data_IF_658818904232
#
_entry.id   IF_658818904232
#
_cell.length_a   1.000
_cell.length_b   1.000
_cell.length_c   1.000
_cell.angle_alpha   90.00
_cell.angle_beta   90.00
_cell.angle_gamma   90.00
#
_symmetry.space_group_name_H-M   'P 1'
#
loop_
_entity.id
_entity.type
_entity.pdbx_description
1 polymer ?
#
# COMPACT_ATOMS: atom_id res chain seq x y z
N UNK A 1 -26.91 56.96 50.39
CA UNK A 1 -26.14 56.93 48.99
C UNK A 1 -24.38 56.35 49.53
N UNK A 2 -23.98 55.85 48.71
CA UNK A 2 -22.48 55.40 48.10
C UNK A 2 -22.00 56.60 48.25
N UNK A 3 -20.48 56.69 49.23
CA UNK A 3 -19.66 57.33 49.04
C UNK A 3 -18.54 57.43 48.03
N UNK A 4 -18.29 58.64 47.17
CA UNK A 4 -17.39 58.68 46.53
C UNK A 4 -16.41 57.88 46.21
N UNK A 5 -15.53 57.71 47.51
CA UNK A 5 -14.57 56.88 48.07
C UNK A 5 -15.21 55.34 47.81
N UNK A 6 -15.96 55.15 48.24
CA UNK A 6 -16.40 53.79 48.12
C UNK A 6 -17.19 53.26 46.70
N UNK A 7 -17.52 54.26 45.77
CA UNK A 7 -17.48 54.12 44.12
C UNK A 7 -16.30 53.40 43.65
N UNK A 8 -15.20 54.30 44.20
CA UNK A 8 -13.82 54.08 43.34
C UNK A 8 -13.19 53.39 43.71
N UNK A 9 -13.56 52.38 45.36
CA UNK A 9 -12.90 51.55 46.26
C UNK A 9 -13.68 49.86 44.98
N UNK A 10 -15.11 49.76 44.91
CA UNK A 10 -15.35 49.11 44.01
C UNK A 10 -15.31 48.97 42.76
N UNK A 11 -15.12 50.26 42.04
CA UNK A 11 -14.44 50.42 40.77
C UNK A 11 -12.83 49.51 40.39
N UNK A 12 -12.27 49.76 41.63
CA UNK A 12 -11.03 49.36 41.16
C UNK A 12 -11.07 47.82 41.59
N UNK A 13 -11.81 47.24 42.17
CA UNK A 13 -12.14 45.79 43.13
C UNK A 13 -12.82 45.29 41.59
N UNK A 14 -13.84 45.33 41.16
CA UNK A 14 -14.30 45.35 39.49
C UNK A 14 -13.34 45.18 38.38
N UNK A 15 -12.76 46.16 38.08
CA UNK A 15 -11.42 45.99 37.46
C UNK A 15 -10.19 45.40 37.49
N UNK A 16 -9.63 44.51 38.58
CA UNK A 16 -8.59 43.66 39.09
C UNK A 16 -9.60 42.22 38.64
N UNK A 17 -11.18 41.99 39.10
CA UNK A 17 -11.73 41.13 38.89
C UNK A 17 -11.41 40.62 37.26
N UNK A 18 -11.57 41.67 36.36
CA UNK A 18 -12.16 42.10 34.72
C UNK A 18 -10.46 41.44 34.65
N UNK A 19 -9.66 42.18 34.86
CA UNK A 19 -8.05 41.57 34.78
C UNK A 19 -7.73 39.99 35.00
N UNK A 20 -8.23 39.37 36.37
CA UNK A 20 -8.15 38.04 36.41
C UNK A 20 -8.84 37.01 35.36
N UNK A 21 -10.33 37.72 35.30
CA UNK A 21 -11.18 36.78 33.43
C UNK A 21 -10.27 37.14 32.94
N UNK A 22 -9.50 37.80 32.69
CA UNK A 22 -9.11 38.47 30.72
C UNK A 22 -7.78 37.66 31.28
N UNK A 23 -7.00 37.26 31.99
CA UNK A 23 -6.00 36.56 32.53
C UNK A 23 -6.10 35.23 31.70
N UNK A 24 -7.53 34.42 32.81
CA UNK A 24 -8.07 33.09 32.11
C UNK A 24 -8.36 32.73 31.14
N UNK A 25 -9.09 33.47 30.73
CA UNK A 25 -9.80 34.10 29.05
C UNK A 25 -8.49 33.35 28.09
N UNK A 26 -6.97 33.97 27.96
CA UNK A 26 -5.80 33.81 27.52
C UNK A 26 -5.20 32.88 27.83
N UNK A 27 -5.17 32.24 28.80
CA UNK A 27 -4.09 30.78 29.11
C UNK A 27 -5.55 29.70 29.18
N UNK A 28 -6.66 29.95 28.44
CA UNK A 28 -7.53 29.08 28.04
C UNK A 28 -7.33 28.94 26.82
N UNK A 29 -7.12 30.11 26.06
CA UNK A 29 -7.16 30.14 24.58
C UNK A 29 -5.53 29.79 24.39
N UNK A 30 -4.87 29.73 25.18
CA UNK A 30 -3.19 29.55 24.76
C UNK A 30 -3.36 27.60 24.82
N UNK A 31 -4.36 27.04 25.57
CA UNK A 31 -4.24 25.71 25.97
C UNK A 31 -5.06 25.52 24.61
N UNK A 32 -5.94 25.73 24.26
CA UNK A 32 -6.94 25.55 22.69
C UNK A 32 -5.83 25.54 21.89
N UNK A 33 -5.14 26.98 21.43
CA UNK A 33 -3.97 26.08 20.16
C UNK A 33 -2.91 25.85 20.41
N UNK A 34 -2.87 25.29 21.96
CA UNK A 34 -1.35 23.82 22.14
C UNK A 34 -1.98 22.55 21.48
N UNK A 35 -3.61 22.29 22.02
CA UNK A 35 -4.37 21.37 22.03
C UNK A 35 -4.55 21.28 19.87
N UNK A 36 -4.93 22.21 19.65
CA UNK A 36 -4.94 22.24 18.14
C UNK A 36 -3.83 21.95 17.41
N UNK A 37 -2.61 22.54 17.95
CA UNK A 37 -1.27 22.02 16.94
C UNK A 37 -1.14 20.28 17.45
N UNK A 38 -1.39 19.77 18.81
CA UNK A 38 -1.12 18.29 18.77
C UNK A 38 -2.40 17.41 17.89
N UNK A 39 -3.23 18.20 17.66
CA UNK A 39 -4.34 17.85 16.81
C UNK A 39 -3.74 17.06 15.34
N UNK A 40 -2.85 18.60 14.85
CA UNK A 40 -2.23 18.73 13.69
C UNK A 40 -1.27 17.84 13.02
N UNK A 41 -0.33 17.61 14.64
CA UNK A 41 0.36 16.69 14.18
C UNK A 41 0.11 14.93 13.89
N UNK A 42 -1.17 14.64 15.03
CA UNK A 42 -1.97 13.47 15.06
C UNK A 42 -2.58 13.25 13.37
N UNK A 43 -2.49 14.17 12.70
CA UNK A 43 -3.35 14.34 11.95
C UNK A 43 -2.04 14.30 10.82
N UNK A 44 -1.02 14.59 10.76
CA UNK A 44 0.22 13.81 9.95
C UNK A 44 0.22 12.29 10.19
N UNK A 45 0.78 12.17 11.70
CA UNK A 45 0.75 11.01 11.28
C UNK A 45 -0.01 10.09 11.29
N UNK A 46 -1.38 10.09 11.25
CA UNK A 46 -2.50 9.33 10.71
C UNK A 46 -2.39 9.72 9.27
N UNK A 47 -1.85 10.32 8.45
CA UNK A 47 -1.39 10.07 6.85
C UNK A 47 -0.54 9.75 6.97
N UNK A 48 0.57 9.57 7.24
CA UNK A 48 1.84 8.47 6.99
C UNK A 48 1.73 7.14 7.60
N UNK A 49 0.69 7.05 8.69
CA UNK A 49 0.21 5.80 8.78
C UNK A 49 -0.67 5.27 7.25
N UNK A 50 -1.53 6.12 6.98
CA UNK A 50 -1.87 5.55 5.84
C UNK A 50 -1.16 5.34 4.31
N UNK A 51 -0.76 6.00 4.81
CA UNK A 51 0.21 5.48 3.29
C UNK A 51 1.31 4.52 3.37
N UNK A 52 1.41 4.53 4.37
CA UNK A 52 2.57 2.66 4.90
C UNK A 52 1.55 1.81 4.47
N UNK A 53 0.24 1.89 5.26
CA UNK A 53 -0.82 0.65 5.17
C UNK A 53 -0.72 0.79 3.74
N UNK A 54 -0.95 1.62 2.88
CA UNK A 54 -1.17 1.58 1.19
C UNK A 54 -0.01 0.53 0.67
N UNK A 55 1.20 1.49 1.03
CA UNK A 55 2.35 0.77 0.46
C UNK A 55 2.78 -0.81 0.92
N UNK A 56 2.09 -1.38 1.81
CA UNK A 56 2.08 -2.62 2.14
C UNK A 56 1.13 -3.39 1.42
N UNK A 57 -0.11 -3.08 1.43
CA UNK A 57 -1.28 -3.69 0.43
C UNK A 57 -0.62 -3.61 -0.87
N UNK A 58 0.13 -2.57 -1.75
CA UNK A 58 0.33 -2.62 -2.83
C UNK A 58 1.99 -4.01 -3.01
N UNK A 59 2.57 -3.81 -2.10
CA UNK A 59 3.54 -4.81 -1.91
C UNK A 59 2.58 -6.53 -1.51
N UNK A 60 1.78 -6.36 -1.17
CA UNK A 60 0.98 -7.71 -1.11
C UNK A 60 0.47 -8.01 -2.37
N UNK A 61 -0.23 -7.20 -2.92
CA UNK A 61 -0.72 -7.49 -4.39
C UNK A 61 0.94 -7.92 -5.40
N UNK A 62 1.76 -7.34 -5.58
CA UNK A 62 2.57 -7.55 -6.28
C UNK A 62 3.06 -9.19 -5.71
N UNK A 63 3.28 -9.38 -4.00
CA UNK A 63 3.58 -10.75 -3.54
C UNK A 63 2.61 -11.88 -4.28
N UNK A 64 1.09 -11.71 -4.31
CA UNK A 64 0.60 -12.43 -4.85
C UNK A 64 0.53 -12.45 -6.22
N UNK A 65 0.63 -11.55 -7.28
CA UNK A 65 1.20 -11.96 -8.83
C UNK A 65 2.40 -12.50 -9.26
N UNK A 66 2.84 -12.11 -7.87
CA UNK A 66 4.55 -13.52 -8.21
C UNK A 66 3.97 -14.71 -7.99
N UNK A 67 3.89 -14.82 -6.32
CA UNK A 67 3.39 -16.68 -6.28
C UNK A 67 2.29 -16.87 -7.52
N UNK A 68 1.23 -16.35 -7.89
CA UNK A 68 0.26 -16.52 -9.26
C UNK A 68 1.24 -17.32 -10.24
N UNK A 69 2.19 -16.19 -11.15
CA UNK A 69 2.82 -16.55 -12.40
C UNK A 69 4.09 -17.84 -11.70
N UNK A 70 4.17 -17.86 -10.23
CA UNK A 70 5.23 -19.03 -9.88
C UNK A 70 4.38 -20.68 -10.03
N UNK A 71 3.26 -20.47 -9.64
CA UNK A 71 2.28 -21.52 -9.45
C UNK A 71 1.97 -21.89 -11.03
N UNK A 72 1.73 -20.79 -11.72
CA UNK A 72 1.25 -21.04 -13.19
C UNK A 72 2.80 -22.14 -14.01
N UNK A 73 3.78 -21.36 -14.19
CA UNK A 73 4.96 -21.79 -14.22
C UNK A 73 5.46 -23.90 -13.85
N UNK A 74 5.14 -23.69 -12.33
CA UNK A 74 5.20 -24.70 -11.88
C UNK A 74 4.32 -25.70 -12.44
N UNK A 75 2.90 -25.59 -12.99
CA UNK A 75 1.91 -26.63 -13.43
C UNK A 75 2.58 -26.71 -15.04
N UNK A 76 2.95 -26.13 -15.77
CA UNK A 76 3.12 -26.15 -17.28
C UNK A 76 4.48 -27.41 -16.60
N UNK A 77 5.49 -26.47 -15.92
CA UNK A 77 6.53 -27.76 -15.79
C UNK A 77 6.05 -28.96 -15.76
N UNK A 78 5.12 -29.61 -14.66
CA UNK A 78 4.93 -30.37 -14.26
C UNK A 78 3.93 -31.22 -15.25
N UNK A 79 3.24 -30.29 -16.35
CA UNK A 79 2.44 -31.35 -17.56
C UNK A 79 4.02 -31.25 -18.34
N UNK A 80 4.52 -30.74 -18.97
CA UNK A 80 5.70 -31.17 -20.25
C UNK A 80 6.25 -32.28 -19.30
N UNK A 81 6.60 -32.39 -17.98
CA UNK A 81 7.53 -33.88 -17.65
C UNK A 81 6.10 -35.04 -17.72
N UNK A 82 5.04 -34.69 -17.58
CA UNK A 82 4.33 -35.27 -17.64
C UNK A 82 4.13 -35.80 -19.08
N UNK A 83 4.53 -35.35 -20.38
CA UNK A 83 4.14 -35.55 -21.34
C UNK A 83 5.27 -36.42 -21.68
N UNK A 84 6.64 -35.61 -21.24
CA UNK A 84 8.11 -36.11 -21.25
C UNK A 84 8.08 -37.59 -21.02
N UNK A 85 7.33 -37.66 -20.03
CA UNK A 85 7.11 -39.42 -19.45
C UNK A 85 6.40 -40.58 -20.05
N UNK A 86 5.86 -39.62 -20.85
CA UNK A 86 4.52 -40.46 -21.53
C UNK A 86 5.36 -41.43 -22.70
N UNK A 87 6.73 -39.85 -23.41
CA UNK A 87 7.18 -40.08 -24.56
C UNK A 87 8.21 -40.73 -24.41
N UNK A 88 8.90 -40.95 -22.80
CA UNK A 88 9.76 -41.90 -22.36
C UNK A 88 9.26 -43.64 -22.55
N UNK A 89 8.14 -43.34 -22.27
CA UNK A 89 7.50 -44.48 -21.91
C UNK A 89 7.33 -45.16 -23.45
N UNK A 90 6.55 -44.70 -24.17
CA UNK A 90 6.77 -44.80 -25.53
C UNK A 90 7.81 -45.23 -26.24
N UNK A 91 9.07 -44.54 -26.06
CA UNK A 91 10.51 -45.16 -26.94
C UNK A 91 10.64 -45.90 -25.81
N UNK A 92 10.68 -46.68 -25.18
CA UNK A 92 10.76 -47.98 -24.36
C UNK A 92 10.19 -48.68 -24.76
N UNK A 93 8.83 -48.79 -25.02
CA UNK A 93 8.03 -50.04 -25.75
C UNK A 93 8.75 -50.19 -26.74
N UNK A 94 9.16 -49.25 -27.86
CA UNK A 94 9.45 -49.41 -29.56
C UNK A 94 11.13 -49.78 -29.18
N UNK A 95 11.71 -49.68 -28.46
CA UNK A 95 13.17 -50.44 -27.99
C UNK A 95 12.90 -51.36 -27.98
N UNK A 96 12.10 -51.71 -27.19
CA UNK A 96 12.24 -53.49 -26.26
C UNK A 96 11.37 -54.15 -28.20
N UNK A 97 10.43 -53.97 -28.64
CA UNK A 97 10.10 -54.05 -30.02
C UNK A 97 11.30 -54.46 -31.00
N UNK A 98 12.20 -53.62 -30.88
CA UNK A 98 13.28 -53.56 -31.51
C UNK A 98 14.19 -54.94 -31.13
N UNK A 99 14.64 -54.85 -29.96
CA UNK A 99 15.37 -55.91 -29.64
C UNK A 99 14.53 -57.34 -29.51
N UNK A 100 13.63 -57.36 -29.75
CA UNK A 100 12.50 -58.48 -29.81
C UNK A 100 13.18 -58.80 -31.21
N UNK A 101 12.93 -58.06 -32.30
CA UNK A 101 12.88 -58.11 -33.95
C UNK A 101 14.61 -58.79 -33.56
N UNK A 102 15.65 -58.16 -33.36
CA UNK A 102 17.02 -58.31 -33.34
C UNK A 102 17.15 -60.07 -32.85
N UNK A 103 16.51 -60.27 -32.04
CA UNK A 103 16.85 -61.28 -31.78
C UNK A 103 16.28 -62.61 -32.29
N UNK A 104 15.07 -62.51 -32.92
CA UNK A 104 14.60 -63.26 -34.25
C UNK A 104 15.41 -63.46 -34.93
N UNK A 105 16.01 -61.86 -35.59
CA UNK A 105 16.83 -61.84 -37.14
C UNK A 105 18.20 -62.59 -36.57
N UNK A 106 19.07 -62.52 -35.19
CA UNK A 106 19.77 -63.14 -35.10
C UNK A 106 19.88 -64.73 -35.29
N UNK A 107 18.59 -65.25 -34.66
CA UNK A 107 18.63 -66.89 -34.54
C UNK A 107 18.53 -67.29 -35.61
N UNK A 108 17.25 -66.30 -37.00
CA UNK A 108 17.37 -66.64 -37.97
C UNK A 108 18.57 -66.73 -38.92
N UNK A 109 19.91 -66.10 -38.41
CA UNK A 109 21.13 -65.61 -38.89
C UNK A 109 21.86 -66.74 -38.66
N UNK A 110 21.63 -67.04 -37.25
CA UNK A 110 22.26 -68.61 -36.81
C UNK A 110 21.95 -70.10 -37.34
N UNK A 111 20.60 -69.96 -37.72
CA UNK A 111 20.21 -71.00 -38.41
C UNK A 111 20.61 -71.17 -39.70
N UNK A 112 20.95 -70.34 -40.96
CA UNK A 112 21.39 -70.13 -41.72
C UNK A 112 23.02 -70.25 -41.88
N UNK A 113 23.35 -69.60 -40.57
CA UNK A 113 24.80 -70.15 -40.66
C UNK A 113 25.25 -71.90 -40.63
N UNK A 114 24.12 -72.49 -39.71
CA UNK A 114 24.46 -73.66 -39.24
C UNK A 114 23.87 -74.55 -40.50
N UNK A 115 23.59 -74.33 -41.16
CA UNK A 115 22.93 -74.58 -42.79
C UNK A 115 24.00 -74.79 -43.54
N UNK A 116 25.06 -73.95 -43.70
CA UNK A 116 26.13 -73.42 -44.65
C UNK A 116 27.01 -74.25 -44.27
N UNK A 117 26.89 -75.36 -42.75
CA UNK A 117 28.17 -75.50 -42.25
C UNK A 117 29.66 -74.44 -41.48
N UNK A 118 29.03 -73.31 -41.43
CA UNK A 118 30.04 -71.92 -41.09
C UNK A 118 30.80 -71.69 -41.56
N UNK A 119 30.69 -71.90 -43.18
CA UNK A 119 31.61 -71.47 -44.27
C UNK A 119 31.37 -70.32 -44.52
N UNK A 120 31.72 -68.88 -44.56
CA UNK A 120 30.97 -68.04 -45.40
C UNK A 120 31.75 -68.17 -47.18
N UNK A 121 30.69 -68.35 -47.63
CA UNK A 121 30.39 -68.80 -49.09
C UNK A 121 31.27 -67.51 -49.73
N UNK A 122 32.09 -67.76 -50.98
CA UNK A 122 32.29 -66.34 -51.80
C UNK A 122 31.36 -66.51 -52.87
N UNK A 123 30.30 -65.67 -52.47
CA UNK A 123 29.18 -65.49 -53.75
C UNK A 123 29.72 -65.07 -54.90
N UNK A 124 30.88 -64.00 -55.27
CA UNK A 124 31.38 -64.37 -56.81
C UNK A 124 32.21 -65.78 -57.05
N UNK A 125 32.44 -66.61 -56.34
CA UNK A 125 32.93 -68.14 -56.91
C UNK A 125 31.79 -68.79 -57.31
N UNK A 126 30.87 -68.61 -56.09
CA UNK A 126 29.86 -69.82 -56.60
C UNK A 126 29.24 -69.49 -57.79
N UNK A 127 28.63 -68.11 -58.22
CA UNK A 127 28.45 -66.92 -59.49
C UNK A 127 28.79 -67.91 -60.52
N UNK A 128 30.29 -67.31 -60.19
CA UNK A 128 31.61 -67.59 -61.45
C UNK A 128 31.35 -69.59 -61.99
N UNK A 129 31.26 -70.50 -60.91
CA UNK A 129 31.18 -71.55 -60.87
C UNK A 129 29.62 -71.97 -61.33
N UNK A 130 28.80 -71.18 -61.42
CA UNK A 130 27.29 -71.46 -61.96
C UNK A 130 27.80 -71.47 -63.46
N UNK A 131 28.40 -70.00 -63.73
CA UNK A 131 28.20 -69.81 -65.13
C UNK A 131 29.50 -70.56 -66.28
N UNK A 132 30.31 -70.89 -65.42
CA UNK A 132 31.22 -71.87 -66.04
C UNK A 132 30.82 -73.09 -66.26
N UNK A 133 29.89 -73.60 -65.06
CA UNK A 133 29.10 -75.12 -65.33
C UNK A 133 27.78 -74.79 -66.27
N UNK A 134 26.98 -74.23 -66.64
CA UNK A 134 26.01 -73.73 -67.73
C UNK A 134 26.95 -73.33 -68.90
N UNK A 135 28.00 -72.83 -69.01
CA UNK A 135 29.00 -73.02 -70.20
C UNK A 135 29.11 -74.22 -70.44
N UNK A 136 29.69 -75.14 -69.74
CA UNK A 136 30.08 -76.46 -69.89
C UNK A 136 29.20 -77.21 -70.25
N UNK A 137 27.67 -77.15 -70.08
CA UNK A 137 26.72 -78.15 -70.28
C UNK A 137 25.85 -77.73 -71.55
N UNK A 138 26.56 -76.45 -71.91
CA UNK A 138 25.81 -75.80 -73.06
C UNK A 138 26.62 -76.09 -74.30
N UNK A 139 28.18 -76.62 -74.33
CA UNK A 139 29.13 -77.03 -74.96
C UNK A 139 29.42 -78.05 -74.71
N UNK A 140 29.33 -79.11 -74.03
CA UNK A 140 29.69 -80.53 -74.36
C UNK A 140 28.75 -81.58 -74.87
N UNK A 141 28.96 -82.55 -75.28
CA UNK A 141 27.86 -83.25 -75.40
C UNK A 141 27.32 -84.58 -74.62
N UNK A 142 26.51 -84.44 -73.55
CA UNK A 142 26.42 -85.45 -72.44
C UNK A 142 25.16 -86.55 -72.94
N UNK A 143 25.87 -87.76 -71.90
CA UNK A 143 24.55 -88.90 -71.53
C UNK A 143 23.63 -88.45 -70.55
N UNK A 144 22.86 -89.17 -70.80
CA UNK A 144 21.18 -88.63 -69.99
C UNK A 144 21.34 -88.58 -68.45
N UNK A 145 22.33 -89.55 -68.23
CA UNK A 145 23.28 -90.09 -66.26
C UNK A 145 23.88 -88.54 -66.07
N UNK A 146 24.77 -88.21 -66.97
CA UNK A 146 25.32 -86.79 -66.55
C UNK A 146 24.22 -85.50 -66.43
N UNK A 147 23.85 -85.17 -67.75
CA UNK A 147 22.58 -84.47 -67.58
C UNK A 147 22.12 -83.96 -66.58
N UNK A 148 21.47 -85.29 -65.45
CA UNK A 148 20.39 -85.47 -64.55
C UNK A 148 21.83 -85.37 -63.07
N UNK A 149 22.61 -85.29 -63.20
CA UNK A 149 23.97 -85.02 -62.35
C UNK A 149 24.50 -83.65 -62.48
N UNK A 150 24.83 -83.40 -63.41
CA UNK A 150 24.87 -81.68 -63.71
C UNK A 150 23.93 -80.94 -63.43
N UNK A 151 22.47 -81.21 -63.96
CA UNK A 151 21.79 -80.28 -63.19
C UNK A 151 21.06 -80.42 -61.59
N UNK A 152 21.33 -81.49 -61.20
CA UNK A 152 21.82 -82.03 -59.67
C UNK A 152 22.80 -80.83 -59.08
N UNK A 153 23.86 -80.75 -59.61
CA UNK A 153 24.81 -79.74 -59.03
C UNK A 153 24.96 -78.45 -59.11
N UNK A 154 24.75 -78.00 -60.13
CA UNK A 154 23.86 -76.76 -60.55
C UNK A 154 22.30 -76.14 -59.69
N UNK A 155 21.82 -76.90 -59.73
CA UNK A 155 20.51 -76.62 -58.33
C UNK A 155 21.68 -76.73 -56.60
N UNK A 156 22.36 -77.54 -56.67
CA UNK A 156 22.66 -77.47 -55.48
C UNK A 156 23.18 -75.96 -55.57
N UNK A 157 24.20 -75.70 -56.23
CA UNK A 157 25.02 -74.58 -56.23
C UNK A 157 24.00 -73.23 -55.71
N UNK A 158 23.33 -73.17 -56.60
CA UNK A 158 21.85 -72.38 -57.15
C UNK A 158 21.14 -71.88 -54.91
N UNK A 159 21.03 -73.27 -54.75
CA UNK A 159 20.68 -73.11 -53.18
C UNK A 159 21.39 -72.71 -52.04
N UNK A 160 22.80 -72.74 -52.41
CA UNK A 160 23.74 -72.42 -51.62
C UNK A 160 23.35 -70.75 -52.02
N UNK A 161 23.75 -70.45 -53.24
CA UNK A 161 23.84 -68.83 -53.60
C UNK A 161 22.33 -67.94 -53.07
N UNK A 162 21.54 -68.98 -53.13
CA UNK A 162 20.29 -68.54 -52.43
C UNK A 162 20.44 -68.34 -50.81
N UNK A 163 20.87 -69.07 -50.33
CA UNK A 163 21.35 -68.90 -49.02
C UNK A 163 22.25 -67.53 -48.63
N UNK A 164 23.19 -67.44 -49.13
CA UNK A 164 23.73 -66.42 -48.97
C UNK A 164 23.31 -65.25 -49.47
N UNK A 165 22.60 -64.93 -50.51
CA UNK A 165 21.72 -63.77 -50.71
C UNK A 165 20.82 -63.41 -49.36
N UNK A 166 19.98 -64.62 -48.87
CA UNK A 166 19.32 -64.30 -47.98
C UNK A 166 19.76 -63.86 -46.32
N UNK A 167 21.17 -64.56 -46.38
CA UNK A 167 21.86 -63.99 -45.37
C UNK A 167 22.50 -62.25 -45.17
N UNK A 168 23.07 -62.03 -46.23
CA UNK A 168 23.15 -60.76 -47.03
C UNK A 168 22.03 -59.88 -46.06
N UNK A 169 20.55 -59.82 -46.57
CA UNK A 169 19.57 -59.12 -46.19
C UNK A 169 19.33 -59.40 -44.80
N UNK A 170 19.39 -60.77 -44.11
CA UNK A 170 19.62 -60.77 -42.55
C UNK A 170 20.35 -59.58 -41.95
N UNK A 171 21.44 -59.79 -42.37
CA UNK A 171 22.55 -58.86 -41.96
C UNK A 171 22.52 -57.44 -41.64
N UNK A 172 21.61 -57.28 -43.18
CA UNK A 172 21.46 -55.59 -43.64
C UNK A 172 20.38 -55.10 -42.43
N UNK A 173 19.04 -55.85 -42.68
CA UNK A 173 18.74 -55.63 -41.63
C UNK A 173 18.66 -55.58 -39.88
N UNK A 174 19.58 -56.65 -39.30
CA UNK A 174 20.27 -56.55 -38.32
C UNK A 174 20.94 -55.16 -38.24
N UNK A 175 22.11 -54.58 -39.42
CA UNK A 175 22.74 -53.45 -39.00
C UNK A 175 21.51 -52.20 -38.79
N UNK A 176 20.38 -52.37 -39.67
CA UNK A 176 19.41 -51.32 -39.66
C UNK A 176 18.91 -51.40 -38.35
N UNK A 177 18.46 -52.70 -38.08
CA UNK A 177 17.55 -52.29 -36.55
C UNK A 177 18.03 -52.23 -35.02
N UNK A 178 20.24 -52.17 -35.45
CA UNK A 178 20.66 -51.97 -34.40
C UNK A 178 21.07 -49.60 -34.55
N UNK A 179 21.06 -49.74 -35.85
CA UNK A 179 20.82 -48.10 -36.08
C UNK A 179 19.92 -47.35 -35.32
N UNK A 180 18.47 -48.32 -35.29
CA UNK A 180 17.43 -47.40 -35.32
C UNK A 180 17.14 -47.98 -33.46
N UNK A 181 17.85 -48.63 -33.00
CA UNK A 181 17.50 -49.19 -31.22
C UNK A 181 18.90 -47.61 -30.86
N UNK A 182 19.94 -47.74 -31.40
CA UNK A 182 21.07 -46.47 -31.06
C UNK A 182 20.41 -45.44 -30.89
N UNK A 183 19.69 -45.10 -31.97
CA UNK A 183 18.64 -43.75 -32.14
C UNK A 183 17.50 -43.65 -31.19
N UNK A 184 16.74 -44.41 -30.53
CA UNK A 184 16.13 -44.22 -29.44
C UNK A 184 16.62 -44.41 -28.44
N UNK A 185 18.09 -44.76 -27.96
CA UNK A 185 18.66 -45.23 -26.75
C UNK A 185 19.21 -43.72 -26.49
N UNK A 186 19.42 -42.74 -28.04
CA UNK A 186 20.10 -41.47 -27.39
C UNK A 186 19.02 -40.91 -27.32
N UNK A 187 17.43 -40.74 -27.29
CA UNK A 187 16.45 -39.85 -27.60
C UNK A 187 16.00 -40.28 -26.25
N UNK A 188 15.70 -41.53 -25.29
CA UNK A 188 15.25 -41.90 -24.17
C UNK A 188 16.66 -40.76 -23.24
N UNK A 189 17.91 -40.97 -23.66
CA UNK A 189 18.67 -40.42 -22.12
C UNK A 189 18.43 -38.98 -22.91
N UNK A 190 18.25 -38.55 -23.63
CA UNK A 190 17.70 -36.86 -23.92
C UNK A 190 16.89 -36.61 -23.35
N UNK A 191 15.58 -37.40 -23.34
CA UNK A 191 14.37 -37.13 -22.80
C UNK A 191 14.48 -37.48 -21.26
N UNK A 192 14.78 -38.28 -20.97
CA UNK A 192 15.53 -38.00 -19.06
C UNK A 192 16.35 -37.03 -18.91
N UNK A 193 17.61 -36.74 -19.34
CA UNK A 193 18.18 -35.50 -19.21
C UNK A 193 16.97 -33.51 -19.03
N UNK A 194 15.88 -34.53 -19.84
CA UNK A 194 15.31 -33.08 -19.93
C UNK A 194 14.47 -32.91 -18.25
N UNK A 195 13.84 -33.91 -18.27
CA UNK A 195 13.11 -34.41 -17.41
C UNK A 195 13.96 -33.92 -16.38
N UNK A 196 15.09 -34.05 -15.84
CA UNK A 196 15.86 -34.37 -15.06
C UNK A 196 16.05 -32.57 -14.59
N UNK A 197 16.52 -31.61 -15.52
CA UNK A 197 16.77 -30.35 -15.38
C UNK A 197 15.00 -29.65 -15.00
N UNK A 198 13.76 -30.43 -15.54
CA UNK A 198 12.74 -29.61 -15.28
C UNK A 198 12.34 -29.96 -13.98
N UNK A 199 13.06 -31.34 -13.06
CA UNK A 199 12.76 -31.53 -12.07
C UNK A 199 13.38 -30.53 -10.85
N UNK A 200 14.36 -29.90 -11.22
CA UNK A 200 15.99 -29.18 -10.69
C UNK A 200 14.98 -27.54 -10.80
N UNK A 201 14.11 -27.00 -12.16
CA UNK A 201 13.52 -25.72 -11.80
C UNK A 201 12.23 -25.81 -11.25
N UNK A 202 11.47 -27.09 -11.27
CA UNK A 202 10.52 -27.48 -10.21
C UNK A 202 11.02 -27.15 -8.83
N UNK A 203 12.28 -27.36 -8.17
CA UNK A 203 12.64 -27.39 -6.54
C UNK A 203 12.91 -25.79 -6.64
N UNK A 204 13.49 -25.28 -7.24
CA UNK A 204 14.27 -23.55 -7.37
C UNK A 204 12.74 -23.11 -7.03
N UNK A 205 11.57 -22.93 -8.03
CA UNK A 205 9.90 -22.73 -7.42
C UNK A 205 9.17 -22.82 -6.81
N UNK A 206 9.56 -24.38 -6.29
CA UNK A 206 8.99 -24.13 -5.33
C UNK A 206 9.50 -23.32 -3.50
N UNK A 207 11.14 -23.27 -3.73
CA UNK A 207 11.70 -22.65 -2.70
C UNK A 207 11.63 -21.44 -2.90
N UNK A 208 10.93 -20.90 -3.95
CA UNK A 208 11.13 -19.35 -4.16
C UNK A 208 9.80 -18.74 -3.87
N UNK A 209 8.68 -19.79 -3.64
CA UNK A 209 6.82 -19.68 -3.86
C UNK A 209 7.02 -19.59 -1.45
N UNK A 210 7.80 -20.81 -1.43
CA UNK A 210 8.13 -20.71 0.38
C UNK A 210 8.42 -19.50 0.85
N UNK A 211 9.32 -18.92 0.52
CA UNK A 211 9.89 -17.52 1.00
C UNK A 211 9.32 -16.26 0.59
N UNK A 212 8.58 -16.13 -0.98
CA UNK A 212 7.17 -15.10 -0.96
C UNK A 212 6.21 -15.42 0.02
N UNK A 213 5.72 -16.76 0.22
CA UNK A 213 5.10 -17.09 1.83
C UNK A 213 5.34 -16.48 2.82
N UNK A 214 6.61 -16.44 2.71
CA UNK A 214 7.13 -16.13 4.56
C UNK A 214 7.19 -14.51 4.40
N UNK A 215 7.93 -13.84 3.21
CA UNK A 215 7.47 -12.36 3.26
C UNK A 215 6.17 -11.97 2.99
N UNK A 216 4.78 -12.82 2.45
CA UNK A 216 3.49 -12.25 2.75
C UNK A 216 3.10 -12.49 3.90
N UNK A 217 3.42 -13.66 4.83
CA UNK A 217 3.52 -13.43 6.18
C UNK A 217 3.73 -12.08 7.18
N UNK A 218 4.98 -11.59 7.07
CA UNK A 218 5.61 -10.84 7.41
C UNK A 218 4.84 -9.38 7.17
N UNK A 219 4.71 -9.42 6.00
CA UNK A 219 3.95 -7.86 5.48
C UNK A 219 2.55 -8.05 6.06
N UNK A 220 1.77 -8.73 6.40
CA UNK A 220 0.30 -8.75 7.05
C UNK A 220 0.74 -8.51 8.45
N UNK A 221 1.67 -9.26 9.57
CA UNK A 221 1.54 -8.66 10.53
C UNK A 221 2.24 -6.75 11.02
N UNK A 222 3.21 -6.93 9.97
CA UNK A 222 3.21 -5.43 9.62
C UNK A 222 1.81 -4.66 9.51
N UNK A 223 1.18 -5.27 8.81
CA UNK A 223 -0.28 -4.20 8.06
C UNK A 223 -1.00 -4.34 9.86
N UNK A 224 -1.05 -5.27 10.08
CA UNK A 224 -1.75 -5.56 11.67
C UNK A 224 -1.55 -4.54 12.63
N UNK A 225 0.01 -4.26 12.75
CA UNK A 225 0.56 -3.34 13.82
C UNK A 225 0.46 -2.02 13.29
N UNK A 226 0.57 -1.75 11.69
CA UNK A 226 -0.23 -0.10 11.40
C UNK A 226 -1.21 0.14 11.71
N UNK A 227 -2.53 -0.93 10.97
CA UNK A 227 -3.73 -0.75 11.88
C UNK A 227 -4.14 -0.18 13.13
N UNK A 228 -3.56 -1.10 14.24
CA UNK A 228 -3.43 -1.15 16.06
C UNK A 228 -2.98 0.24 15.68
N UNK A 229 -1.86 1.14 15.61
CA UNK A 229 -1.78 2.05 15.33
C UNK A 229 -2.36 3.38 15.14
N UNK A 230 -3.31 3.08 14.10
CA UNK A 230 -3.80 3.80 13.25
C UNK A 230 -5.47 3.90 14.09
N UNK A 231 -5.95 2.66 14.27
CA UNK A 231 -6.81 3.26 15.57
C UNK A 231 -6.58 3.99 17.01
N UNK A 232 -5.31 4.00 17.41
CA UNK A 232 -5.01 4.46 18.64
C UNK A 232 -5.15 5.60 18.37
N UNK A 233 -4.01 6.32 17.24
CA UNK A 233 -3.98 7.64 16.70
C UNK A 233 -5.45 8.86 16.82
N UNK A 234 -6.37 7.17 16.22
CA UNK A 234 -8.15 8.27 15.75
C UNK A 234 -8.36 8.18 17.37
N UNK A 235 -8.51 6.92 18.17
CA UNK A 235 -8.77 7.33 19.80
C UNK A 235 -8.44 8.64 19.99
N UNK A 236 -6.69 8.78 20.37
CA UNK A 236 -6.21 10.18 20.68
C UNK A 236 -6.60 11.42 20.14
N UNK A 237 -7.23 11.47 18.61
CA UNK A 237 -7.48 12.45 17.94
C UNK A 237 -8.68 12.82 18.69
N UNK A 238 -9.23 11.96 18.99
CA UNK A 238 -11.02 12.29 19.40
C UNK A 238 -11.35 12.67 20.77
N UNK A 239 -10.13 11.85 21.74
CA UNK A 239 -9.63 12.49 23.13
C UNK A 239 -9.53 14.11 22.67
N UNK A 240 -8.69 14.07 21.97
CA UNK A 240 -8.00 15.80 21.90
C UNK A 240 -9.19 17.00 21.54
N UNK A 241 -10.04 16.20 20.58
CA UNK A 241 -10.67 17.50 20.33
C UNK A 241 -12.19 17.23 21.22
N UNK A 242 -12.26 16.29 22.14
CA UNK A 242 -13.09 16.50 23.07
C UNK A 242 -12.97 17.33 24.51
N UNK A 243 -11.64 17.40 24.40
CA UNK A 243 -10.94 18.65 25.55
C UNK A 243 -10.81 19.70 24.55
N UNK A 244 -10.35 19.76 23.39
CA UNK A 244 -10.67 21.36 23.02
C UNK A 244 -12.09 21.62 23.12
N UNK A 245 -13.11 21.05 22.97
CA UNK A 245 -14.36 21.27 23.01
C UNK A 245 -14.74 21.95 24.26
N UNK A 246 -14.46 21.23 25.32
CA UNK A 246 -14.36 21.42 26.96
C UNK A 246 -13.52 22.39 26.85
N UNK A 247 -12.38 22.92 26.84
CA UNK A 247 -11.54 24.17 26.88
C UNK A 247 -12.93 25.64 26.04
N UNK A 248 -13.33 25.21 24.58
CA UNK A 248 -13.62 26.30 24.17
C UNK A 248 -15.05 27.04 25.06
N UNK A 249 -16.14 25.48 25.83
CA UNK A 249 -17.23 25.80 26.29
C UNK A 249 -16.59 26.83 27.69
N UNK A 250 -16.07 26.20 28.54
CA UNK A 250 -15.14 27.29 29.43
C UNK A 250 -14.45 28.89 29.01
N UNK A 251 -14.03 28.81 28.25
CA UNK A 251 -13.34 30.11 27.44
C UNK A 251 -14.67 30.97 27.27
N UNK A 252 -16.04 30.30 27.09
CA UNK A 252 -17.70 31.03 26.53
C UNK A 252 -18.38 31.50 27.80
N UNK A 253 -17.97 30.77 28.67
CA UNK A 253 -18.32 30.65 30.53
C UNK A 253 -17.67 32.36 30.85
N UNK A 254 -16.53 31.87 30.87
CA UNK A 254 -15.42 33.35 31.08
C UNK A 254 -15.71 34.55 30.23
N UNK A 255 -16.42 34.39 28.98
CA UNK A 255 -16.80 35.94 28.35
C UNK A 255 -17.85 36.49 28.67
N UNK A 256 -18.78 35.19 29.07
CA UNK A 256 -19.78 35.75 29.46
C UNK A 256 -20.28 36.61 30.92
N UNK A 257 -19.15 35.86 32.12
CA UNK A 257 -18.78 36.18 33.33
C UNK A 257 -17.83 37.80 33.29
N UNK A 258 -16.85 38.01 32.53
CA UNK A 258 -16.63 38.84 31.82
C UNK A 258 -17.64 40.16 31.40
N UNK A 259 -18.50 40.01 30.62
CA UNK A 259 -19.74 40.83 30.10
C UNK A 259 -20.69 41.37 31.55
N UNK A 260 -21.06 40.54 32.15
CA UNK A 260 -21.66 40.71 33.06
C UNK A 260 -20.54 41.45 34.29
N UNK A 261 -19.38 41.36 34.20
CA UNK A 261 -18.73 42.48 35.09
C UNK A 261 -18.49 43.30 34.54
N UNK A 262 -18.37 43.74 33.13
CA UNK A 262 -18.05 44.72 32.64
C UNK A 262 -19.44 45.93 32.77
N UNK A 263 -20.57 45.47 32.76
CA UNK A 263 -22.19 45.89 32.91
C UNK A 263 -22.04 46.52 34.30
N UNK A 264 -21.46 45.28 35.05
CA UNK A 264 -21.34 45.78 36.74
C UNK A 264 -20.66 47.17 36.78
N UNK A 265 -19.25 47.14 36.32
CA UNK A 265 -18.43 48.38 36.38
C UNK A 265 -18.91 49.61 35.65
N UNK A 266 -19.68 49.49 34.40
CA UNK A 266 -20.19 50.41 33.70
C UNK A 266 -21.54 51.38 34.52
N UNK A 267 -22.39 50.62 35.64
CA UNK A 267 -23.07 50.62 36.37
C UNK A 267 -22.14 51.68 37.21
N UNK A 268 -20.98 51.28 37.91
CA UNK A 268 -20.37 51.44 38.89
C UNK A 268 -20.07 53.03 38.82
N UNK A 269 -19.30 53.19 37.09
CA UNK A 269 -18.51 54.50 36.90
C UNK A 269 -20.20 55.17 36.27
N UNK A 270 -20.97 55.45 35.81
CA UNK A 270 -22.50 55.86 35.39
C UNK A 270 -22.72 56.74 37.21
N UNK A 271 -22.95 55.57 38.34
CA UNK A 271 -23.01 56.52 39.43
C UNK A 271 -22.04 57.66 40.25
N UNK A 272 -20.81 57.28 39.71
CA UNK A 272 -19.99 57.74 39.96
C UNK A 272 -19.97 59.06 39.58
N UNK A 273 -20.20 59.33 37.77
CA UNK A 273 -20.32 60.43 37.03
C UNK A 273 -21.55 61.15 37.24
N UNK A 274 -22.62 60.48 37.84
CA UNK A 274 -24.26 61.54 38.16
C UNK A 274 -23.32 62.37 40.21
N UNK A 275 -22.74 61.15 40.66
CA UNK A 275 -22.65 61.98 42.06
C UNK A 275 -21.40 63.24 41.78
N UNK A 276 -20.33 63.06 40.72
CA UNK A 276 -19.40 64.50 40.73
C UNK A 276 -20.43 65.21 40.22
N UNK A 277 -21.59 65.06 39.24
CA UNK A 277 -22.32 65.76 38.77
C UNK A 277 -23.14 66.35 39.68
N UNK A 278 -23.96 65.84 40.82
CA UNK A 278 -24.25 66.52 41.79
C UNK A 278 -23.82 67.07 43.06
N UNK A 279 -22.38 67.01 43.17
CA UNK A 279 -21.05 68.07 43.99
C UNK A 279 -21.55 68.81 43.59
N UNK A 280 -21.14 68.98 41.98
CA UNK A 280 -20.63 70.21 41.25
C UNK A 280 -21.76 71.38 40.98
N UNK A 281 -22.98 70.34 41.40
CA UNK A 281 -24.10 71.59 41.00
C UNK A 281 -24.55 71.88 42.46
N UNK A 282 -24.50 71.25 43.31
CA UNK A 282 -24.64 71.87 44.84
C UNK A 282 -23.77 72.79 45.09
N UNK A 283 -22.31 72.83 44.71
CA UNK A 283 -21.29 73.26 44.74
C UNK A 283 -21.67 74.79 44.29
N UNK A 284 -22.14 74.71 42.50
CA UNK A 284 -22.78 75.87 42.27
C UNK A 284 -23.75 76.70 42.51
N UNK A 285 -24.91 75.85 43.19
CA UNK A 285 -25.83 76.84 44.10
C UNK A 285 -25.86 77.20 45.05
N UNK A 286 -24.63 76.25 46.21
CA UNK A 286 -24.23 77.23 46.94
C UNK A 286 -23.89 78.39 47.17
N UNK A 287 -22.64 78.35 45.76
CA UNK A 287 -22.06 79.54 45.22
C UNK A 287 -23.55 80.87 45.30
N UNK A 288 -23.83 80.37 44.26
CA UNK A 288 -25.16 81.44 43.72
C UNK A 288 -25.86 81.78 45.09
N UNK A 289 -26.36 80.73 46.25
CA UNK A 289 -26.86 81.30 46.68
C UNK A 289 -26.06 82.13 47.81
N UNK A 290 -24.89 81.77 48.05
CA UNK A 290 -23.92 82.94 48.83
C UNK A 290 -23.89 84.43 48.11
N UNK A 291 -23.57 84.33 46.77
CA UNK A 291 -23.96 85.43 45.82
C UNK A 291 -24.94 86.44 45.87
N UNK A 292 -26.37 85.46 46.09
CA UNK A 292 -27.31 86.14 46.13
C UNK A 292 -28.47 86.46 47.14
N UNK A 293 -27.24 86.17 48.72
CA UNK A 293 -27.45 85.99 49.80
C UNK A 293 -26.83 87.54 50.20
N UNK A 294 -24.63 87.98 49.91
CA UNK A 294 -24.64 89.01 49.81
C UNK A 294 -25.13 89.77 49.11
N UNK A 295 -25.72 89.42 47.40
CA UNK A 295 -26.21 90.58 47.37
C UNK A 295 -28.04 91.31 48.03
N UNK A 296 -28.26 90.77 48.40
CA UNK A 296 -29.72 91.02 49.40
C UNK A 296 -29.04 91.59 50.45
N UNK A 297 -28.18 91.07 51.09
CA UNK A 297 -27.81 92.13 52.51
C UNK A 297 -27.37 93.37 52.23
N UNK A 298 -26.42 93.58 50.70
CA UNK A 298 -25.83 94.47 50.44
C UNK A 298 -27.26 95.64 49.75
N UNK A 299 -27.83 95.02 49.13
CA UNK A 299 -29.76 95.59 48.54
C UNK A 299 -30.50 95.96 50.18
N UNK A 300 -30.31 95.45 51.39
CA UNK A 300 -31.18 95.76 52.36
C UNK A 300 -30.39 96.59 52.79
N UNK A 301 -28.94 96.89 52.99
CA UNK A 301 -28.11 98.09 53.49
C UNK A 301 -28.29 99.36 52.69
N UNK A 302 -28.12 98.99 51.60
CA UNK A 302 -28.77 100.17 50.65
C UNK A 302 -30.08 100.85 50.69
N UNK A 303 -31.53 100.05 50.49
CA UNK A 303 -32.44 100.27 51.09
C UNK A 303 -33.16 100.64 52.38
N UNK A 304 -31.99 100.34 53.15
CA UNK A 304 -32.61 100.99 54.64
C UNK A 304 -32.21 102.04 54.63
N UNK A 305 -30.55 102.93 53.40
CA UNK A 305 -29.87 104.42 53.68
C UNK A 305 -31.11 104.90 52.91
N UNK A 306 -31.86 104.88 52.07
CA UNK A 306 -33.49 105.10 50.92
C UNK A 306 -34.33 105.61 51.97
N UNK A 307 -34.16 104.19 53.25
CA UNK A 307 -35.43 104.67 54.27
C UNK A 307 -35.16 105.65 55.02
N UNK A 308 -33.75 105.83 55.35
CA UNK A 308 -33.70 106.91 55.81
C UNK A 308 -33.32 108.37 55.62
N UNK A 309 -33.93 108.69 53.71
CA UNK A 309 -33.69 109.81 53.05
C UNK A 309 -32.48 110.23 52.58
N UNK A 310 -31.62 109.44 52.75
CA UNK A 310 -30.19 109.72 52.14
C UNK A 310 -30.39 109.12 50.57
N UNK A 311 -29.55 110.21 49.35
CA UNK A 311 -29.21 110.19 48.10
C UNK A 311 -28.78 109.20 47.72
N UNK A 312 -29.24 108.08 47.10
CA UNK A 312 -28.57 107.11 45.66
C UNK A 312 -27.87 107.17 44.73
N UNK A 313 -26.67 106.30 44.82
CA UNK A 313 -26.27 106.78 43.72
C UNK A 313 -26.17 105.71 42.41
N UNK A 314 -25.98 106.08 40.85
CA UNK A 314 -26.89 105.23 39.91
C UNK A 314 -26.36 103.74 40.02
N UNK A 315 -25.29 103.42 40.80
CA UNK A 315 -24.76 101.95 40.94
C UNK A 315 -25.46 101.33 41.89
N UNK A 316 -25.76 101.95 42.81
CA UNK A 316 -26.59 101.68 44.50
C UNK A 316 -28.27 101.29 43.93
N UNK A 317 -28.60 102.24 43.19
CA UNK A 317 -30.12 101.67 42.42
C UNK A 317 -30.06 100.85 41.85
N UNK A 318 -28.96 100.46 40.73
CA UNK A 318 -28.48 99.29 39.83
C UNK A 318 -29.08 97.92 40.57
N UNK A 319 -27.95 98.01 41.62
CA UNK A 319 -28.13 96.93 42.83
C UNK A 319 -29.39 96.83 43.38
N UNK A 320 -30.28 97.73 43.53
CA UNK A 320 -31.76 97.51 43.90
C UNK A 320 -32.30 96.95 42.76
N UNK A 321 -32.53 97.00 41.86
CA UNK A 321 -33.15 96.42 40.86
C UNK A 321 -32.89 95.20 40.48
N UNK A 322 -31.52 94.77 40.68
CA UNK A 322 -30.98 93.40 40.03
C UNK A 322 -31.39 92.50 41.53
N UNK A 323 -31.84 93.00 42.76
CA UNK A 323 -31.92 92.67 44.08
C UNK A 323 -33.08 92.35 44.25
N UNK A 324 -34.42 92.88 42.70
CA UNK A 324 -35.77 92.90 42.95
C UNK A 324 -36.53 93.88 44.15
N UNK A 325 -35.97 94.53 44.50
CA UNK A 325 -36.53 95.48 45.49
C UNK A 325 -37.26 96.87 45.03
N UNK A 326 -37.32 97.04 43.78
CA UNK A 326 -37.72 98.07 42.67
C UNK A 326 -37.87 97.59 41.31
N UNK A 327 -38.95 97.85 40.84
CA UNK A 327 -39.41 97.53 39.55
C UNK A 327 -38.79 97.83 38.38
N UNK A 328 -38.77 97.02 37.43
CA UNK A 328 -37.94 97.38 36.16
C UNK A 328 -38.67 98.48 35.69
N UNK A 329 -38.10 99.60 34.78
CA UNK A 329 -39.06 100.43 34.35
C UNK A 329 -38.39 100.20 33.06
#
# INVERSE_FOLDING_TARGET
MLSREELLAKIREINSQLDEIQKNIDAVTNEINSKRALLDEIRKQLAEVRSLIEGKREQLQKTRELIGSLVERKSQIINQIRSLRAELLQTNINLQKYREKLVVYRNLLSTLNEYVGGKVPEKEKLKRLIEQLEYLFETSPTNPEWERQFIKYISQIERELNVVDSMEKVRAHIAELKSQADALKNRREAIRNEIAKLVQDLSTIKQEIAQLKASRQEIYKELASLKEKREELKKRREEIKQEILQLALRRKELREKRRSVQEELEKYNVLLKALELAERSKAKAQVQARVTQSLKERAEAIFNKLMNGERLTHEEIKILIEAGYLPEE
#
